data_IF_026946632284
#
_entry.id   IF_026946632284
#
_cell.length_a   1.000
_cell.length_b   1.000
_cell.length_c   1.000
_cell.angle_alpha   90.00
_cell.angle_beta   90.00
_cell.angle_gamma   90.00
#
_symmetry.space_group_name_H-M   'P 1'
#
loop_
_entity.id
_entity.type
_entity.pdbx_description
1 polymer ?
#
# COMPACT_ATOMS: atom_id res chain seq x y z
N UNK A 1 73.02 -4.15 -21.12
CA UNK A 1 72.10 -4.18 -19.85
C UNK A 1 71.19 -3.55 -20.00
N UNK A 2 70.28 -3.71 -20.65
CA UNK A 2 68.96 -2.84 -20.39
C UNK A 2 67.58 -2.70 -19.44
N UNK A 3 67.81 -1.71 -18.69
CA UNK A 3 66.32 -1.48 -17.87
C UNK A 3 65.93 -1.49 -18.21
N UNK A 4 64.71 -2.28 -18.24
CA UNK A 4 62.85 -1.56 -18.65
C UNK A 4 62.05 -1.01 -17.33
N UNK A 5 61.77 -0.24 -16.89
CA UNK A 5 61.19 0.57 -16.06
C UNK A 5 59.76 -0.05 -16.35
N UNK A 6 59.33 -0.76 -15.76
CA UNK A 6 57.62 -0.98 -15.55
C UNK A 6 57.33 0.02 -14.66
N UNK A 7 56.31 0.85 -15.58
CA UNK A 7 55.33 1.82 -14.73
C UNK A 7 54.11 1.00 -14.74
N UNK A 8 53.93 0.97 -13.09
CA UNK A 8 52.59 0.26 -12.58
C UNK A 8 51.58 1.56 -12.37
N UNK A 9 50.62 1.46 -12.86
CA UNK A 9 49.37 2.37 -13.53
C UNK A 9 48.29 1.89 -12.28
N UNK A 10 48.19 2.56 -10.94
CA UNK A 10 47.01 2.85 -10.32
C UNK A 10 46.25 3.11 -10.68
N UNK A 11 45.04 2.29 -11.43
CA UNK A 11 43.97 1.93 -11.48
C UNK A 11 43.24 2.09 -10.21
N UNK A 12 42.64 3.67 -9.80
CA UNK A 12 41.97 4.50 -9.06
C UNK A 12 40.43 3.65 -9.52
N UNK A 13 40.10 2.83 -8.45
CA UNK A 13 38.42 2.57 -8.57
C UNK A 13 36.89 3.15 -8.46
N UNK A 14 36.64 3.75 -9.51
CA UNK A 14 35.36 4.65 -9.36
C UNK A 14 34.40 3.57 -8.88
N UNK A 15 33.92 4.89 -7.55
CA UNK A 15 32.40 4.00 -7.14
C UNK A 15 31.78 4.25 -8.29
N UNK A 16 31.23 2.62 -8.39
CA UNK A 16 29.85 2.52 -9.70
C UNK A 16 28.23 3.02 -8.27
N UNK A 17 28.15 4.08 -8.83
CA UNK A 17 26.65 4.10 -7.98
C UNK A 17 25.72 3.45 -8.15
N UNK A 18 25.10 2.26 -7.54
CA UNK A 18 24.68 1.25 -6.95
C UNK A 18 23.21 1.88 -7.91
N UNK A 19 22.72 1.14 -8.91
CA UNK A 19 21.69 1.80 -9.43
C UNK A 19 20.85 1.07 -8.81
N UNK A 20 19.63 1.45 -9.20
CA UNK A 20 18.27 0.82 -8.37
C UNK A 20 17.77 -0.18 -9.44
N UNK A 21 17.56 -1.22 -9.15
CA UNK A 21 17.04 -2.74 -9.78
C UNK A 21 15.86 -3.11 -9.30
N UNK A 22 15.00 -3.27 -10.60
CA UNK A 22 14.32 -3.75 -10.43
C UNK A 22 14.10 -5.49 -10.87
N UNK A 23 12.99 -6.05 -9.59
CA UNK A 23 13.41 -7.52 -9.77
C UNK A 23 12.52 -8.41 -10.23
N UNK A 24 11.85 -7.50 -10.42
CA UNK A 24 10.28 -8.13 -11.62
C UNK A 24 8.64 -8.08 -10.60
N UNK A 25 7.71 -8.73 -10.70
CA UNK A 25 6.43 -8.65 -10.57
C UNK A 25 5.89 -10.16 -10.30
N UNK A 26 5.30 -10.25 -9.32
CA UNK A 26 4.53 -11.60 -8.79
C UNK A 26 2.87 -10.79 -8.90
N UNK A 27 2.53 -11.64 -10.05
CA UNK A 27 1.14 -11.89 -10.06
C UNK A 27 -0.22 -13.03 -9.85
N UNK A 28 -1.42 -12.64 -9.40
CA UNK A 28 -2.10 -12.98 -8.71
C UNK A 28 -3.52 -13.16 -9.30
N UNK A 29 -4.47 -13.86 -10.08
CA UNK A 29 -5.63 -14.08 -10.06
C UNK A 29 -6.49 -14.63 -9.74
N UNK A 30 -8.00 -13.85 -9.35
CA UNK A 30 -8.93 -15.14 -8.38
C UNK A 30 -10.13 -14.61 -8.71
N UNK A 31 -11.25 -15.62 -8.71
CA UNK A 31 -12.61 -15.21 -8.89
C UNK A 31 -13.03 -14.49 -7.54
N UNK A 32 -13.59 -13.29 -8.05
CA UNK A 32 -14.61 -12.37 -6.98
C UNK A 32 -16.23 -13.18 -6.81
N UNK A 33 -16.36 -14.28 -7.30
CA UNK A 33 -17.81 -15.26 -7.27
C UNK A 33 -17.74 -15.52 -5.63
N UNK A 34 -18.74 -15.32 -4.99
CA UNK A 34 -19.10 -15.55 -3.41
C UNK A 34 -17.76 -15.27 -2.39
N UNK A 35 -17.14 -14.16 -2.73
CA UNK A 35 -16.38 -13.33 -2.37
C UNK A 35 -17.31 -11.64 -1.66
N UNK A 36 -17.40 -11.48 -0.40
CA UNK A 36 -17.76 -10.75 0.32
C UNK A 36 -16.87 -9.64 0.41
N UNK A 37 -15.48 -10.14 1.47
CA UNK A 37 -14.55 -9.09 2.05
C UNK A 37 -13.48 -9.91 1.09
N UNK A 38 -12.24 -8.70 0.98
CA UNK A 38 -11.03 -8.79 0.75
C UNK A 38 -10.20 -8.32 2.02
N UNK A 39 -9.73 -9.28 3.06
CA UNK A 39 -8.73 -8.98 3.44
C UNK A 39 -7.54 -9.06 3.37
N UNK A 40 -6.93 -7.80 3.82
CA UNK A 40 -5.23 -7.39 3.31
C UNK A 40 -3.79 -7.21 4.40
N UNK A 41 -3.29 -8.12 4.81
CA UNK A 41 -2.15 -8.21 5.40
C UNK A 41 -1.30 -7.60 4.62
N UNK A 42 -0.66 -6.54 4.59
CA UNK A 42 0.89 -6.05 3.57
C UNK A 42 1.81 -5.19 4.98
N UNK A 43 2.33 -5.50 5.57
CA UNK A 43 3.30 -4.84 6.81
C UNK A 43 3.65 -3.83 6.47
N UNK A 44 4.71 -3.82 5.55
CA UNK A 44 5.44 -2.40 5.16
C UNK A 44 5.52 -2.25 3.60
N UNK A 45 5.17 -1.28 3.41
CA UNK A 45 4.98 -0.81 1.37
C UNK A 45 3.89 0.38 1.10
N UNK A 46 4.02 0.27 -0.20
CA UNK A 46 2.46 0.89 -0.90
C UNK A 46 1.79 0.16 -1.21
N UNK A 47 0.65 0.23 -0.84
CA UNK A 47 -0.41 -0.94 -1.02
C UNK A 47 -1.72 0.30 -1.99
N UNK A 48 -2.04 -0.09 -2.88
CA UNK A 48 -2.93 0.29 -3.99
C UNK A 48 -3.72 0.02 -4.25
N UNK A 49 -5.28 0.10 -4.22
CA UNK A 49 -6.74 -0.58 -4.78
C UNK A 49 -7.21 0.55 -5.39
N UNK A 50 -7.76 -0.14 -6.66
CA UNK A 50 -8.57 0.25 -7.89
C UNK A 50 -9.30 -0.42 -8.54
N UNK A 51 -10.85 0.72 -8.64
CA UNK A 51 -11.55 -0.33 -9.11
C UNK A 51 -11.45 -1.42 -10.49
N UNK A 52 -11.31 -2.30 -10.47
CA UNK A 52 -11.48 -3.33 -11.71
C UNK A 52 -12.42 -4.01 -11.96
N UNK A 53 -12.18 -5.19 -12.92
CA UNK A 53 -13.01 -6.06 -13.67
C UNK A 53 -14.04 -6.21 -12.26
N UNK A 54 -15.56 -6.73 -12.54
CA UNK A 54 -16.90 -7.19 -11.24
C UNK A 54 -16.70 -8.50 -10.81
N UNK A 55 -15.67 -9.18 -12.16
CA UNK A 55 -16.05 -10.74 -12.00
C UNK A 55 -14.37 -11.23 -11.18
N UNK A 56 -13.28 -10.27 -10.82
CA UNK A 56 -12.17 -11.00 -10.51
C UNK A 56 -11.56 -10.08 -9.30
N UNK A 57 -11.16 -10.48 -8.35
CA UNK A 57 -9.62 -9.72 -8.07
C UNK A 57 -8.07 -10.15 -8.45
N UNK A 58 -7.32 -9.03 -8.54
CA UNK A 58 -6.17 -9.16 -9.51
C UNK A 58 -5.27 -7.84 -8.58
N UNK A 59 -3.86 -8.86 -8.17
CA UNK A 59 -2.81 -8.20 -7.62
C UNK A 59 -1.52 -8.61 -8.47
N UNK A 60 -1.02 -7.11 -8.42
CA UNK A 60 0.21 -7.26 -8.58
C UNK A 60 1.31 -7.04 -7.70
N UNK A 61 2.40 -7.42 -7.12
CA UNK A 61 3.39 -7.56 -6.25
C UNK A 61 4.66 -6.87 -7.22
N UNK A 62 4.84 -5.20 -6.92
CA UNK A 62 6.63 -4.97 -7.50
C UNK A 62 7.30 -5.11 -6.80
N UNK A 63 9.03 -5.59 -6.74
CA UNK A 63 9.50 -5.10 -5.82
C UNK A 63 11.24 -4.60 -6.11
N UNK A 64 11.36 -4.22 -6.07
CA UNK A 64 12.87 -3.13 -6.09
C UNK A 64 14.07 -2.32 -4.87
N UNK A 65 14.91 -2.80 -5.40
CA UNK A 65 16.72 -2.28 -4.54
C UNK A 65 16.62 -1.30 -4.55
N UNK A 66 16.58 -0.19 -3.87
CA UNK A 66 16.80 1.12 -4.21
C UNK A 66 18.45 1.34 -4.44
N UNK A 67 18.94 0.52 -3.69
CA UNK A 67 20.54 0.84 -3.80
C UNK A 67 20.92 -0.57 -4.41
N UNK A 68 20.11 -1.38 -4.77
CA UNK A 68 20.57 -2.86 -5.54
C UNK A 68 21.41 -3.32 -4.39
N UNK A 69 22.38 -4.46 -4.91
CA UNK A 69 23.03 -5.25 -4.30
C UNK A 69 22.83 -6.44 -4.16
N UNK A 70 23.27 -7.75 -3.84
CA UNK A 70 23.00 -8.84 -3.72
C UNK A 70 22.13 -9.28 -2.28
N UNK A 71 22.20 -8.45 -1.43
CA UNK A 71 21.43 -8.65 -0.13
C UNK A 71 19.99 -8.44 -0.11
N UNK A 72 19.80 -7.30 -0.53
CA UNK A 72 18.21 -6.84 -1.38
C UNK A 72 18.09 -8.17 -2.03
N UNK A 73 18.75 -8.19 -3.45
CA UNK A 73 18.27 -9.58 -4.13
C UNK A 73 17.71 -10.94 -2.99
N UNK A 74 18.68 -10.84 -2.41
CA UNK A 74 18.53 -12.24 -1.63
C UNK A 74 17.07 -12.45 -0.71
N UNK A 75 16.84 -11.09 -0.16
CA UNK A 75 15.60 -10.78 0.26
C UNK A 75 14.47 -10.74 -0.47
N UNK A 76 14.40 -10.54 -1.29
CA UNK A 76 13.70 -10.25 -2.45
C UNK A 76 12.74 -11.76 -2.98
N UNK A 77 13.77 -12.67 -2.75
CA UNK A 77 13.35 -13.90 -3.23
C UNK A 77 12.62 -14.53 -2.39
N UNK A 78 12.66 -14.46 -1.10
CA UNK A 78 12.34 -15.10 0.29
C UNK A 78 10.49 -14.11 0.65
N UNK A 79 10.27 -13.15 -0.31
CA UNK A 79 8.49 -12.72 -0.58
C UNK A 79 7.82 -13.41 -1.37
N UNK A 80 6.82 -13.78 -0.38
CA UNK A 80 5.56 -14.84 -0.90
C UNK A 80 4.28 -13.81 -0.75
N UNK A 81 3.23 -13.24 -2.03
CA UNK A 81 1.69 -13.28 -1.42
C UNK A 81 1.37 -14.53 -1.45
N UNK A 82 0.79 -14.96 -0.20
CA UNK A 82 -0.04 -15.88 0.02
C UNK A 82 -1.53 -15.56 0.18
N UNK A 83 -2.41 -16.42 -0.50
CA UNK A 83 -3.94 -16.57 -0.71
C UNK A 83 -4.53 -17.40 0.12
N UNK A 84 -5.74 -17.10 0.54
CA UNK A 84 -5.93 -18.40 1.24
C UNK A 84 -8.04 -18.14 1.72
N UNK A 85 -8.94 -19.03 1.02
CA UNK A 85 -10.31 -18.44 1.57
C UNK A 85 -10.94 -19.25 2.81
N UNK A 86 -11.61 -18.36 3.48
CA UNK A 86 -12.37 -18.88 4.85
C UNK A 86 -13.87 -18.19 4.72
N UNK A 87 -15.22 -18.79 4.23
CA UNK A 87 -16.18 -18.12 4.45
C UNK A 87 -16.34 -18.11 3.19
N UNK A 88 -16.48 -16.90 3.02
CA UNK A 88 -17.22 -15.29 2.29
C UNK A 88 -15.87 -14.00 1.94
N UNK A 89 -14.92 -14.83 2.89
CA UNK A 89 -13.71 -13.93 2.60
C UNK A 89 -12.32 -14.24 2.13
N UNK A 90 -11.75 -13.90 1.45
CA UNK A 90 -10.38 -13.96 0.83
C UNK A 90 -9.53 -13.15 1.31
N UNK A 91 -8.50 -13.85 2.25
CA UNK A 91 -6.92 -13.50 2.86
C UNK A 91 -6.15 -13.53 1.68
N UNK A 92 -5.24 -12.27 1.61
CA UNK A 92 -3.96 -12.01 0.67
C UNK A 92 -3.00 -11.56 1.96
N UNK A 93 -1.71 -11.82 2.25
CA UNK A 93 -0.70 -11.91 3.07
C UNK A 93 0.72 -11.66 2.46
N UNK A 94 1.39 -10.46 2.67
CA UNK A 94 2.82 -10.66 2.15
C UNK A 94 3.71 -11.18 3.04
N UNK A 95 4.18 -12.23 3.26
CA UNK A 95 5.34 -13.18 4.01
C UNK A 95 6.49 -12.66 3.20
N UNK A 96 7.07 -13.03 4.35
CA UNK A 96 8.81 -13.51 4.12
C UNK A 96 9.73 -12.35 4.02
N UNK A 97 8.58 -10.61 4.82
CA UNK A 97 9.36 -9.42 4.89
C UNK A 97 10.55 -9.58 6.01
N UNK A 98 11.32 -8.76 6.01
CA UNK A 98 12.73 -8.59 7.08
C UNK A 98 11.70 -8.28 8.05
N UNK A 99 12.18 -9.08 9.33
CA UNK A 99 11.43 -8.01 10.75
C UNK A 99 12.09 -6.80 11.03
N UNK A 100 13.41 -6.72 10.44
CA UNK A 100 14.04 -5.87 11.14
C UNK A 100 14.89 -5.22 10.02
N UNK A 101 14.61 -3.72 10.03
CA UNK A 101 14.98 -3.10 8.87
C UNK A 101 14.44 -3.43 7.11
N UNK A 102 14.50 -2.28 6.31
CA UNK A 102 14.05 -2.61 4.99
C UNK A 102 15.41 -2.57 4.42
N UNK A 103 16.28 -1.94 4.51
CA UNK A 103 17.45 -2.02 3.96
C UNK A 103 17.64 -1.85 2.38
N UNK A 104 17.05 -0.92 2.03
CA UNK A 104 16.54 -0.44 0.68
C UNK A 104 15.86 -1.55 -0.18
N UNK A 105 14.59 -2.20 0.32
CA UNK A 105 13.56 -3.42 -0.42
C UNK A 105 12.58 -2.58 -0.15
N UNK A 106 11.90 -1.78 -1.73
CA UNK A 106 10.81 -1.45 -1.36
C UNK A 106 9.81 -2.20 -2.29
N UNK A 107 8.50 -2.32 -1.14
CA UNK A 107 7.55 -3.28 -2.48
C UNK A 107 6.12 -2.44 -2.39
N UNK A 108 5.34 -2.31 -3.67
CA UNK A 108 4.19 -1.95 -4.02
C UNK A 108 3.26 -2.96 -4.74
N UNK A 109 2.08 -3.53 -3.78
CA UNK A 109 1.36 -4.14 -4.11
C UNK A 109 -0.06 -3.59 -4.83
N UNK A 110 -0.61 -3.44 -5.75
CA UNK A 110 -1.66 -3.06 -6.86
C UNK A 110 -2.39 -4.30 -6.90
N UNK A 111 -3.85 -3.61 -6.09
CA UNK A 111 -4.61 -4.65 -6.14
C UNK A 111 -5.82 -4.16 -6.78
N UNK A 112 -6.63 -4.59 -8.16
CA UNK A 112 -7.42 -4.32 -9.03
C UNK A 112 -8.91 -5.11 -8.40
N UNK A 113 -9.48 -4.81 -7.76
CA UNK A 113 -11.29 -5.45 -7.36
C UNK A 113 -12.19 -4.83 -7.72
N UNK A 114 -13.29 -5.41 -7.67
CA UNK A 114 -14.86 -5.20 -8.13
C UNK A 114 -14.95 -4.44 -7.17
N UNK A 115 -16.24 -3.61 -8.04
CA UNK A 115 -16.24 -1.80 -7.22
C UNK A 115 -16.99 -2.06 -6.25
N UNK A 116 -17.61 -2.77 -5.99
CA UNK A 116 -18.60 -3.23 -4.47
C UNK A 116 -18.09 -4.41 -3.34
N UNK A 117 -17.03 -4.94 -4.02
CA UNK A 117 -16.56 -5.76 -2.93
C UNK A 117 -15.96 -4.96 -1.89
N UNK A 118 -16.07 -5.12 -0.31
CA UNK A 118 -15.76 -5.02 0.95
C UNK A 118 -14.33 -5.52 0.60
N UNK A 119 -13.68 -4.09 1.14
CA UNK A 119 -11.86 -4.00 1.41
C UNK A 119 -11.43 -3.92 2.93
N UNK A 120 -10.84 -5.16 3.56
CA UNK A 120 -10.32 -4.26 4.87
C UNK A 120 -8.47 -4.69 4.76
N UNK A 121 -8.00 -3.95 5.06
CA UNK A 121 -6.45 -3.70 4.86
C UNK A 121 -5.88 -3.53 6.06
N UNK A 122 -4.77 -3.94 6.78
CA UNK A 122 -3.91 -3.57 8.00
C UNK A 122 -2.25 -3.61 7.41
N UNK A 123 -1.84 -2.79 7.59
CA UNK A 123 -0.85 -2.23 7.10
C UNK A 123 0.15 -1.69 8.51
N UNK A 124 1.39 -2.12 8.58
CA UNK A 124 2.58 -1.40 9.86
C UNK A 124 2.97 0.23 8.95
N UNK A 125 3.49 0.35 8.37
CA UNK A 125 4.19 1.37 7.75
C UNK A 125 4.18 1.34 6.11
N UNK A 126 3.99 2.84 5.67
CA UNK A 126 4.09 2.96 4.82
C UNK A 126 2.70 3.76 3.67
N UNK A 127 2.43 3.56 3.00
CA UNK A 127 1.43 4.24 1.84
C UNK A 127 0.13 3.60 1.63
N UNK A 128 -1.23 3.93 2.03
CA UNK A 128 -1.77 3.20 1.24
C UNK A 128 -3.14 4.19 0.27
N UNK A 129 -3.17 3.92 -0.85
CA UNK A 129 -4.34 4.50 -1.71
C UNK A 129 -5.50 3.99 -2.24
N UNK A 130 -7.00 4.14 -2.12
CA UNK A 130 -7.75 3.61 -2.66
C UNK A 130 -8.42 4.37 -3.96
N UNK A 131 -8.71 4.30 -5.19
CA UNK A 131 -9.38 4.72 -6.05
C UNK A 131 -10.63 4.24 -6.11
N UNK A 132 -11.79 4.92 -6.57
CA UNK A 132 -12.86 4.02 -7.40
C UNK A 132 -13.81 2.92 -6.56
N UNK A 133 -13.35 2.85 -5.25
CA UNK A 133 -14.26 1.37 -4.55
C UNK A 133 -15.83 2.62 -4.01
N UNK A 134 -16.34 1.32 -4.59
CA UNK A 134 -17.99 1.59 -3.56
C UNK A 134 -18.36 0.46 -2.60
N UNK A 135 -17.93 -0.45 -2.54
CA UNK A 135 -17.64 -1.50 -1.49
C UNK A 135 -17.36 -0.53 0.12
N UNK A 136 -17.37 -1.67 1.27
CA UNK A 136 -17.36 -1.25 2.42
C UNK A 136 -15.81 -0.64 2.50
N UNK A 137 -15.14 -0.15 3.34
CA UNK A 137 -13.44 0.22 2.87
C UNK A 137 -13.19 0.59 4.58
N UNK A 138 -12.15 -0.55 5.32
CA UNK A 138 -11.37 -0.23 6.74
C UNK A 138 -10.03 -0.46 6.25
N UNK A 139 -9.44 0.36 6.74
CA UNK A 139 -8.14 0.34 6.69
C UNK A 139 -6.96 0.85 7.96
N UNK A 140 -6.55 -0.26 8.77
CA UNK A 140 -5.24 -0.01 9.50
C UNK A 140 -4.30 0.33 9.20
N UNK A 141 -3.72 1.64 9.62
CA UNK A 141 -2.20 1.63 9.58
C UNK A 141 -1.46 2.64 10.23
N UNK A 142 -0.22 1.69 10.92
CA UNK A 142 0.45 2.31 11.58
C UNK A 142 1.41 3.50 11.77
N UNK A 143 2.04 3.61 10.51
CA UNK A 143 2.76 5.05 10.38
C UNK A 143 2.72 5.24 8.51
N UNK A 144 2.25 6.76 7.78
CA UNK A 144 2.50 6.68 6.87
C UNK A 144 1.03 7.91 6.67
N UNK A 145 0.94 7.36 5.39
CA UNK A 145 -0.49 8.26 4.54
C UNK A 145 -1.26 7.70 4.07
N UNK A 146 -2.76 8.00 4.19
CA UNK A 146 -3.94 7.32 3.64
C UNK A 146 -4.48 8.27 2.50
N UNK A 147 -4.57 8.01 1.63
CA UNK A 147 -5.66 8.48 0.64
C UNK A 147 -6.63 7.49 -0.34
N UNK A 148 -7.86 7.76 -0.07
CA UNK A 148 -9.08 7.50 -0.79
C UNK A 148 -9.96 8.46 -1.32
N UNK A 149 -9.90 8.13 -2.77
CA UNK A 149 -10.65 8.61 -4.01
C UNK A 149 -12.26 7.69 -4.32
N UNK A 150 -13.29 8.10 -3.68
CA UNK A 150 -14.43 7.70 -3.63
C UNK A 150 -15.53 9.07 -4.43
N UNK A 151 -16.68 8.38 -4.88
CA UNK A 151 -17.59 8.46 -5.44
C UNK A 151 -18.44 9.33 -3.91
N UNK A 152 -19.13 10.56 -3.76
CA UNK A 152 -19.70 11.18 -2.74
C UNK A 152 -21.57 9.97 -2.92
N UNK A 153 -21.88 9.95 -4.47
CA UNK A 153 -23.09 9.14 -3.88
C UNK A 153 -22.98 7.58 -3.96
N UNK A 154 -22.20 7.01 -3.75
CA UNK A 154 -21.92 5.97 -3.48
C UNK A 154 -21.49 5.34 -1.83
N UNK A 155 -20.96 7.05 -1.50
CA UNK A 155 -20.92 6.31 0.44
C UNK A 155 -21.69 6.86 1.18
N UNK A 156 -22.15 6.08 2.58
CA UNK A 156 -23.37 6.41 3.39
C UNK A 156 -22.44 7.29 4.67
N UNK A 157 -20.71 6.88 5.33
CA UNK A 157 -20.55 7.61 5.96
C UNK A 157 -18.66 7.66 5.51
N UNK A 158 -18.30 8.29 6.73
CA UNK A 158 -16.94 8.45 6.62
C UNK A 158 -16.43 8.83 7.82
N UNK A 159 -15.18 7.30 8.83
CA UNK A 159 -14.54 7.69 9.75
C UNK A 159 -13.45 7.70 9.91
N UNK A 160 -12.47 8.98 10.23
CA UNK A 160 -11.51 8.71 10.13
C UNK A 160 -10.75 9.45 11.29
N UNK A 161 -9.86 8.14 11.97
CA UNK A 161 -9.20 8.94 13.02
C UNK A 161 -7.57 9.01 12.97
N UNK A 162 -7.05 9.46 13.45
CA UNK A 162 -5.95 9.58 13.47
C UNK A 162 -5.21 9.91 15.28
N UNK A 163 -4.13 9.16 15.54
CA UNK A 163 -3.10 9.27 16.39
C UNK A 163 -2.34 10.15 16.41
N UNK A 164 -1.20 10.73 15.77
CA UNK A 164 -0.73 11.71 15.39
C UNK A 164 -0.22 11.63 14.07
N UNK A 165 -1.22 13.48 13.51
CA UNK A 165 -1.00 13.57 12.38
C UNK A 165 -2.61 14.54 12.12
N UNK A 166 -2.42 14.88 10.72
CA UNK A 166 -3.69 15.30 9.63
C UNK A 166 -4.90 14.34 9.26
N UNK A 167 -6.32 14.44 9.89
CA UNK A 167 -7.33 13.68 9.07
C UNK A 167 -8.18 14.74 8.05
N UNK A 168 -8.10 14.73 6.85
CA UNK A 168 -9.07 16.16 6.09
C UNK A 168 -10.35 14.62 5.41
N UNK A 169 -11.13 15.13 5.52
CA UNK A 169 -12.14 14.61 4.40
C UNK A 169 -12.89 16.31 3.63
N UNK A 170 -12.56 15.78 2.38
CA UNK A 170 -13.04 16.94 1.12
C UNK A 170 -14.86 16.08 0.51
N UNK A 171 -15.87 16.79 0.77
CA UNK A 171 -16.82 16.40 0.08
C UNK A 171 -18.19 17.43 0.05
N UNK A 172 -18.77 17.32 -1.32
CA UNK A 172 -19.82 18.75 -1.94
C UNK A 172 -18.87 20.17 -2.04
N UNK A 173 -17.82 20.25 -2.09
CA UNK A 173 -17.07 21.43 -2.35
C UNK A 173 -16.62 22.33 -0.84
N UNK A 174 -16.69 21.30 0.26
CA UNK A 174 -16.31 21.86 1.30
C UNK A 174 -15.49 20.65 1.91
N UNK A 175 -14.99 21.22 2.99
CA UNK A 175 -13.73 20.47 3.29
C UNK A 175 -14.06 20.72 5.19
N UNK A 176 -13.87 19.57 5.53
CA UNK A 176 -13.45 19.46 7.46
C UNK A 176 -11.97 18.61 7.77
N UNK A 177 -11.67 19.34 8.08
CA UNK A 177 -9.90 19.39 8.36
C UNK A 177 -9.74 18.93 9.98
N UNK A 178 -9.29 18.01 10.53
CA UNK A 178 -8.55 18.12 12.27
C UNK A 178 -7.02 17.82 12.07
N UNK A 179 -6.54 18.49 12.67
CA UNK A 179 -4.62 18.45 13.31
C UNK A 179 -4.81 18.16 14.33
N UNK A 180 -3.83 17.43 15.01
CA UNK A 180 -2.83 17.85 16.72
C UNK A 180 -2.20 16.40 16.98
N UNK A 181 -2.66 16.43 18.49
CA UNK A 181 -1.44 15.48 18.81
C UNK A 181 -2.49 14.71 19.74
N UNK A 182 -3.12 13.56 19.56
CA UNK A 182 -3.83 12.64 20.36
C UNK A 182 -5.39 12.48 19.86
N UNK A 183 -6.00 11.26 18.95
CA UNK A 183 -7.17 10.64 19.25
C UNK A 183 -8.21 11.68 18.49
N UNK A 184 -7.70 12.14 17.17
CA UNK A 184 -8.66 13.33 16.17
C UNK A 184 -9.43 12.58 15.62
N UNK A 185 -10.59 12.52 15.40
CA UNK A 185 -11.85 12.29 14.95
C UNK A 185 -12.26 13.02 13.76
N UNK A 186 -12.97 12.51 12.44
CA UNK A 186 -13.55 13.44 11.49
C UNK A 186 -14.84 11.88 11.40
N UNK A 187 -15.90 12.94 11.06
CA UNK A 187 -17.26 11.79 10.70
C UNK A 187 -17.75 12.43 10.08
N UNK A 188 -18.33 11.70 9.09
CA UNK A 188 -19.74 12.41 8.13
C UNK A 188 -20.73 11.64 8.11
N UNK A 189 -21.35 11.18 7.85
CA UNK A 189 -22.80 10.44 8.35
C UNK A 189 -23.96 10.96 6.89
N UNK A 190 -23.82 11.63 6.05
CA UNK A 190 -24.65 12.28 5.50
C UNK A 190 -25.18 11.55 3.55
N UNK A 191 -24.64 10.88 3.86
CA UNK A 191 -24.45 10.01 2.44
C UNK A 191 -25.50 9.31 2.11
N UNK A 192 -25.68 9.37 0.76
CA UNK A 192 -27.06 8.77 0.24
C UNK A 192 -26.84 7.35 -0.02
N UNK A 193 -25.53 6.81 0.00
CA UNK A 193 -24.66 5.89 -0.88
C UNK A 193 -24.98 4.51 0.28
N UNK A 194 -24.36 3.73 -0.17
CA UNK A 194 -23.92 2.16 0.89
C UNK A 194 -22.80 2.18 1.59
N UNK A 195 -21.67 2.25 0.79
CA UNK A 195 -20.18 2.42 1.59
C UNK A 195 -20.12 3.02 2.62
N UNK A 196 -19.54 2.35 3.23
CA UNK A 196 -19.00 3.43 4.69
C UNK A 196 -17.04 3.20 4.73
N UNK A 197 -16.62 4.24 4.61
CA UNK A 197 -15.25 4.38 5.10
C UNK A 197 -14.80 4.45 6.17
N UNK A 198 -13.67 3.34 6.58
CA UNK A 198 -13.13 3.79 8.52
C UNK A 198 -11.98 3.62 7.93
N UNK A 199 -10.82 4.94 8.59
CA UNK A 199 -9.45 4.64 8.32
C UNK A 199 -8.98 4.78 9.71
N UNK A 200 -8.09 4.29 10.28
CA UNK A 200 -7.36 4.53 11.19
C UNK A 200 -6.00 4.71 11.01
N UNK A 201 -5.40 5.67 11.96
CA UNK A 201 -3.86 5.67 11.25
C UNK A 201 -3.05 6.08 13.03
N UNK A 202 -1.85 5.41 12.67
CA UNK A 202 -1.15 5.88 14.24
C UNK A 202 -0.79 7.37 14.16
N UNK A 203 -0.01 6.92 13.16
CA UNK A 203 1.05 8.69 12.83
C UNK A 203 1.14 8.64 11.34
N UNK A 204 0.47 10.20 10.79
CA UNK A 204 0.90 10.35 9.42
C UNK A 204 -0.46 11.45 9.25
N UNK A 205 -0.62 11.13 7.76
CA UNK A 205 -1.79 12.18 7.48
C UNK A 205 -2.87 11.21 6.65
N UNK A 206 -4.04 11.89 6.87
CA UNK A 206 -5.66 10.72 6.19
C UNK A 206 -5.76 12.22 5.34
N UNK A 207 -6.34 11.67 4.06
CA UNK A 207 -6.82 12.68 3.17
C UNK A 207 -7.85 11.78 2.44
N UNK A 208 -9.25 12.03 2.93
CA UNK A 208 -10.57 11.69 2.17
C UNK A 208 -11.27 12.37 1.31
N UNK A 209 -11.40 12.09 -0.03
CA UNK A 209 -12.15 12.83 -0.79
C UNK A 209 -13.36 12.01 -1.48
N UNK A 210 -14.56 13.22 -1.27
CA UNK A 210 -15.61 11.96 -1.97
C UNK A 210 -16.07 13.34 -2.94
N UNK A 211 -15.93 12.85 -4.40
CA UNK A 211 -16.36 13.48 -5.83
C UNK A 211 -17.67 12.98 -6.33
#
# INVERSE_FOLDING_TARGET
>A
MRAVLLIAALLAGLPVPARAQNLGTLEGQWPAQDIEELRVHFPVGELIFEAGVASEIRAELGVRCRHGGSSCVERSKKLRLVTHVAGRTRYLDLEGMPKFGSHGLEVTLRIAVPKTLAVDAEMGVGDFRADGIAGDLRVELGVGDVTVLAREAGVKSVNLTVGIGDATLSHGGSSQAVSGLLGRKVRWSDGVGAARVSVELGVGDIAVRLD
#
